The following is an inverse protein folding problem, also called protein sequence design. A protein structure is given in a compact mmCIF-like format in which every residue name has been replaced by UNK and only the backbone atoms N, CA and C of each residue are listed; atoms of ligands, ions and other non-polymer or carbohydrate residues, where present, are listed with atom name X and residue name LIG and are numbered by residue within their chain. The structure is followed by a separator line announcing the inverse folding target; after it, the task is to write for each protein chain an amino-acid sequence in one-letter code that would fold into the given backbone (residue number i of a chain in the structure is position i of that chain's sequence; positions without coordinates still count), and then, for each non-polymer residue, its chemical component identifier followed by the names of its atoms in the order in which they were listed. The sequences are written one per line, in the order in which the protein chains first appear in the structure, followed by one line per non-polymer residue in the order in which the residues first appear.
data_IF_624757693678
#
_entry.id   IF_624757693678
#
_cell.length_a   1.000
_cell.length_b   1.000
_cell.length_c   1.000
_cell.angle_alpha   90.00
_cell.angle_beta   90.00
_cell.angle_gamma   90.00
#
_symmetry.space_group_name_H-M   'P 1'
#
loop_
_entity.id
_entity.type
_entity.pdbx_description
1 polymer ?
#
# COMPACT_ATOMS: atom_id res chain seq x y z
N UNK A 1 4.03 9.15 14.13
CA UNK A 1 5.52 8.58 14.31
C UNK A 1 5.33 7.39 13.10
N UNK A 2 6.83 7.89 12.36
CA UNK A 2 7.20 6.76 11.47
C UNK A 2 7.48 5.27 12.29
N UNK A 3 7.21 4.43 10.98
CA UNK A 3 7.09 3.09 11.42
C UNK A 3 8.84 2.63 11.03
N UNK A 4 10.03 1.90 12.28
CA UNK A 4 10.85 1.73 11.48
C UNK A 4 10.94 0.84 10.32
N UNK A 5 12.28 1.03 9.66
CA UNK A 5 12.51 0.60 8.72
C UNK A 5 12.30 1.62 7.32
N UNK A 6 11.02 2.27 7.41
CA UNK A 6 10.64 2.34 6.19
C UNK A 6 11.21 3.53 5.27
N UNK A 7 11.98 4.30 5.45
CA UNK A 7 13.18 5.15 4.44
C UNK A 7 13.78 4.09 4.01
N UNK A 8 14.21 3.30 4.38
CA UNK A 8 15.50 2.58 4.00
C UNK A 8 15.07 1.04 2.99
N UNK A 9 13.16 0.99 3.34
CA UNK A 9 12.58 0.02 2.50
C UNK A 9 12.25 1.23 1.19
N UNK A 10 11.67 2.19 1.14
CA UNK A 10 11.69 2.93 0.49
C UNK A 10 12.80 3.55 -0.66
N UNK A 11 13.49 3.67 -0.27
CA UNK A 11 15.13 3.98 -0.85
C UNK A 11 15.51 2.60 -1.55
N UNK A 12 15.46 1.54 -1.11
CA UNK A 12 15.80 0.06 -1.23
C UNK A 12 14.84 0.00 -2.99
N UNK A 13 13.23 -0.17 -2.65
CA UNK A 13 12.58 0.40 -3.46
C UNK A 13 13.16 0.67 -4.87
N UNK A 14 13.16 2.38 -4.74
CA UNK A 14 13.41 3.04 -5.59
C UNK A 14 14.89 2.98 -6.35
N UNK A 15 15.77 2.28 -5.54
CA UNK A 15 17.23 1.80 -6.19
C UNK A 15 17.21 0.72 -6.98
N UNK A 16 16.05 -0.54 -6.81
CA UNK A 16 15.39 -1.68 -7.42
C UNK A 16 14.46 -1.07 -8.42
N UNK A 17 14.44 0.23 -9.06
CA UNK A 17 13.44 1.24 -10.23
C UNK A 17 12.23 0.76 -9.89
N UNK A 18 11.82 0.70 -8.42
CA UNK A 18 10.05 0.30 -8.03
C UNK A 18 9.59 1.54 -8.29
N UNK A 19 8.18 1.96 -8.98
CA UNK A 19 7.80 2.95 -8.81
C UNK A 19 6.27 2.91 -7.63
N UNK A 20 6.62 3.97 -6.56
CA UNK A 20 5.90 3.67 -5.34
C UNK A 20 4.65 4.85 -5.42
N UNK A 21 3.47 4.42 -5.34
CA UNK A 21 2.05 5.49 -5.12
C UNK A 21 1.89 4.96 -3.71
N UNK A 22 0.94 6.05 -2.74
CA UNK A 22 0.13 5.98 -1.71
C UNK A 22 -1.04 5.99 -2.00
N UNK A 23 -2.21 4.97 -1.52
CA UNK A 23 -3.22 5.34 -1.55
C UNK A 23 -4.04 5.11 0.06
N UNK A 24 -4.61 6.21 0.73
CA UNK A 24 -5.25 6.94 1.74
C UNK A 24 -6.61 7.02 1.88
N UNK A 25 -7.41 6.12 2.72
CA UNK A 25 -8.56 6.81 3.34
C UNK A 25 -8.51 7.77 3.85
N UNK A 26 -8.60 9.02 3.84
CA UNK A 26 -8.23 10.34 5.15
C UNK A 26 -8.44 11.60 3.75
N UNK A 27 -8.27 12.56 4.79
CA UNK A 27 -8.73 14.43 4.21
C UNK A 27 -7.61 14.32 3.87
N UNK A 28 -7.28 15.45 2.45
CA UNK A 28 -6.53 15.91 1.66
C UNK A 28 -5.45 16.46 2.90
N UNK A 29 -5.82 17.09 3.88
CA UNK A 29 -4.96 18.32 4.31
C UNK A 29 -4.12 17.37 5.74
N UNK A 30 -4.77 16.41 5.78
CA UNK A 30 -4.15 14.79 6.88
C UNK A 30 -2.91 14.50 6.34
N UNK A 31 -3.43 13.87 5.19
CA UNK A 31 -2.44 13.28 4.54
C UNK A 31 -1.25 14.13 4.08
N UNK A 32 -1.32 15.40 3.82
CA UNK A 32 -0.69 16.03 3.33
C UNK A 32 0.45 16.66 4.45
N UNK A 33 0.07 16.91 5.13
CA UNK A 33 0.41 17.15 6.60
C UNK A 33 1.49 16.06 7.16
N UNK A 34 0.99 15.32 7.75
CA UNK A 34 1.76 13.29 7.77
C UNK A 34 2.86 13.46 6.79
N UNK A 35 2.64 13.19 5.67
CA UNK A 35 3.52 12.65 4.59
C UNK A 35 5.03 13.82 4.82
N UNK A 36 4.54 15.29 4.91
CA UNK A 36 5.47 16.74 4.82
C UNK A 36 6.36 16.52 5.82
N UNK A 37 5.33 16.44 7.24
CA UNK A 37 6.15 16.52 8.56
C UNK A 37 6.90 15.30 8.81
N UNK A 38 6.91 13.94 8.40
CA UNK A 38 7.30 12.92 8.22
C UNK A 38 8.60 12.66 7.28
N UNK A 39 8.46 13.42 6.05
CA UNK A 39 9.84 13.56 5.11
C UNK A 39 9.45 12.51 4.05
N UNK A 40 8.09 12.31 4.09
CA UNK A 40 7.64 10.72 3.11
C UNK A 40 7.67 11.17 1.86
N UNK A 41 7.33 12.64 1.55
CA UNK A 41 6.58 13.02 -0.10
C UNK A 41 7.14 12.70 -1.23
N UNK A 42 8.64 12.84 -0.81
CA UNK A 42 9.78 12.63 -2.39
C UNK A 42 9.50 11.01 -2.14
N UNK A 43 9.55 10.33 -1.71
CA UNK A 43 9.23 8.70 -1.88
C UNK A 43 7.89 8.33 -2.52
N UNK A 44 7.03 9.04 -2.31
CA UNK A 44 5.91 8.49 -3.32
C UNK A 44 5.56 9.37 -5.19
N UNK A 45 5.61 8.64 -6.08
CA UNK A 45 5.75 8.62 -7.75
C UNK A 45 3.75 9.24 -7.85
N UNK A 46 2.82 8.52 -7.59
CA UNK A 46 1.71 9.10 -7.38
C UNK A 46 1.05 8.77 -5.74
N UNK A 47 0.08 10.17 -5.39
CA UNK A 47 -0.67 9.96 -3.86
C UNK A 47 -1.91 10.03 -4.43
N UNK A 48 -2.64 9.13 -4.12
CA UNK A 48 -4.42 9.02 -4.15
C UNK A 48 -4.88 9.15 -2.91
N UNK A 49 -5.47 9.80 -2.84
CA UNK A 49 -6.32 10.60 -1.43
C UNK A 49 -7.82 10.03 -1.43
N UNK A 50 -8.75 9.40 -0.72
CA UNK A 50 -10.10 9.34 -0.69
C UNK A 50 -10.68 10.43 -1.01
N UNK A 51 -10.61 11.35 -0.12
CA UNK A 51 -11.17 12.87 -0.22
C UNK A 51 -11.20 13.62 -1.34
N UNK A 52 -9.94 13.42 -2.59
CA UNK A 52 -9.56 14.13 -3.54
C UNK A 52 -10.41 13.31 -4.59
N UNK A 53 -10.58 11.83 -4.64
CA UNK A 53 -11.56 11.00 -5.44
C UNK A 53 -12.65 10.74 -5.47
N UNK A 54 -13.54 11.01 -4.44
CA UNK A 54 -14.75 10.45 -4.32
C UNK A 54 -14.62 9.41 -3.60
N UNK A 55 -13.59 8.37 -3.42
CA UNK A 55 -13.80 6.97 -3.59
C UNK A 55 -12.87 6.40 -2.68
N UNK A 56 -13.26 5.25 -1.55
CA UNK A 56 -12.38 4.53 -0.24
C UNK A 56 -12.01 3.48 -0.50
N UNK A 57 -10.72 3.01 -0.39
CA UNK A 57 -10.98 1.36 -0.13
C UNK A 57 -11.88 0.96 0.54
N UNK A 58 -12.21 -0.77 0.27
CA UNK A 58 -11.60 -1.38 -0.59
C UNK A 58 -12.17 -1.12 -2.12
N UNK A 59 -12.98 -0.23 -2.73
CA UNK A 59 -13.18 0.15 -3.56
C UNK A 59 -12.72 -0.05 -5.14
N UNK A 60 -12.65 -1.18 -5.69
CA UNK A 60 -11.64 -1.61 -7.27
C UNK A 60 -11.15 -0.36 -7.76
N UNK A 61 -12.37 1.12 -7.71
CA UNK A 61 -11.85 2.35 -8.77
C UNK A 61 -10.30 2.73 -8.07
N UNK A 62 -10.35 3.15 -6.81
CA UNK A 62 -8.95 3.62 -6.30
C UNK A 62 -7.67 3.55 -6.35
N UNK A 63 -8.08 2.06 -6.06
CA UNK A 63 -7.04 1.68 -6.71
C UNK A 63 -6.03 1.21 -8.47
N UNK A 64 -7.12 1.20 -9.48
CA UNK A 64 -7.52 1.59 -10.78
C UNK A 64 -6.80 2.81 -11.18
N UNK A 65 -7.15 4.15 -10.09
CA UNK A 65 -6.77 5.67 -9.80
C UNK A 65 -5.10 5.79 -9.96
N UNK A 66 -4.85 4.96 -9.09
CA UNK A 66 -3.42 4.76 -8.60
C UNK A 66 -2.64 3.61 -9.98
N UNK A 67 -3.21 3.04 -9.99
CA UNK A 67 -2.29 1.92 -11.31
C UNK A 67 -2.06 2.71 -12.51
N UNK A 68 -3.50 3.51 -12.69
CA UNK A 68 -3.46 4.38 -14.16
C UNK A 68 -2.31 5.51 -14.19
N UNK A 69 -2.50 6.39 -12.56
CA UNK A 69 -1.73 7.16 -12.72
C UNK A 69 -0.54 6.48 -12.53
N UNK A 70 0.34 5.39 -12.45
CA UNK A 70 1.55 4.57 -12.86
C UNK A 70 1.64 4.37 -13.89
N UNK A 71 0.68 3.95 -14.71
CA UNK A 71 1.09 3.21 -15.93
C UNK A 71 1.37 1.73 -15.92
N UNK A 72 0.96 1.61 -14.45
CA UNK A 72 1.35 0.21 -14.53
C UNK A 72 0.19 -1.15 -14.58
N UNK A 73 -0.34 -2.12 -15.25
CA UNK A 73 -1.16 -2.84 -14.50
C UNK A 73 -1.12 -4.13 -13.82
N UNK A 74 -2.24 -4.12 -12.76
CA UNK A 74 -2.39 -4.61 -11.69
C UNK A 74 -1.63 -6.18 -11.62
N UNK A 75 -1.57 -6.76 -12.32
CA UNK A 75 -0.73 -8.15 -12.22
C UNK A 75 0.63 -7.80 -12.08
N UNK A 76 1.28 -6.38 -12.58
CA UNK A 76 2.75 -5.89 -12.14
C UNK A 76 2.51 -4.80 -11.11
N UNK A 77 1.92 -4.94 -9.78
CA UNK A 77 1.57 -4.08 -8.78
C UNK A 77 1.22 -5.44 -7.60
N UNK A 78 1.93 -4.88 -6.23
CA UNK A 78 1.87 -5.05 -5.59
C UNK A 78 1.46 -4.06 -4.30
N UNK A 79 0.33 -4.25 -3.15
CA UNK A 79 -0.40 -3.57 -2.34
C UNK A 79 0.19 -3.67 -0.84
N UNK A 80 0.83 -3.41 -0.22
CA UNK A 80 1.19 -3.65 1.01
C UNK A 80 0.42 -2.79 1.90
N UNK A 81 -0.26 -3.24 2.85
CA UNK A 81 -1.47 -2.30 3.83
C UNK A 81 -1.69 -3.35 4.83
N UNK A 82 -2.03 -2.78 5.80
CA UNK A 82 -2.37 -3.34 7.23
C UNK A 82 -3.68 -3.61 7.24
N UNK A 83 -4.71 -3.45 6.90
CA UNK A 83 -6.08 -3.66 7.10
C UNK A 83 -6.87 -4.82 5.87
N UNK A 84 -7.29 -5.90 6.19
CA UNK A 84 -7.50 -6.52 5.22
C UNK A 84 -8.65 -6.52 4.23
N UNK A 85 -9.77 -5.57 5.53
CA UNK A 85 -10.98 -5.27 5.00
C UNK A 85 -10.94 -4.30 3.38
N UNK A 86 -9.72 -3.28 3.94
CA UNK A 86 -9.67 -2.37 2.89
C UNK A 86 -8.20 -2.59 1.83
N UNK A 87 -7.23 -2.91 2.73
CA UNK A 87 -6.02 -3.31 1.63
C UNK A 87 -6.18 -4.52 0.90
N UNK A 88 -5.73 -5.18 1.54
CA UNK A 88 -6.03 -6.83 0.98
C UNK A 88 -7.39 -6.82 -0.20
N UNK A 89 -8.46 -6.54 0.75
CA UNK A 89 -9.70 -6.93 -0.06
C UNK A 89 -9.48 -6.35 -1.45
N UNK A 90 -9.49 -5.14 -1.43
CA UNK A 90 -9.38 -4.32 -2.65
C UNK A 90 -8.67 -4.36 -3.59
N UNK A 91 -7.55 -4.59 -3.19
CA UNK A 91 -5.77 -5.32 -3.96
C UNK A 91 -6.38 -6.83 -5.58
N UNK A 92 -6.70 -7.66 -3.91
CA UNK A 92 -7.45 -8.69 -4.37
C UNK A 92 -8.29 -8.71 -5.69
N UNK A 93 -9.36 -7.44 -4.99
CA UNK A 93 -10.60 -7.42 -6.06
C UNK A 93 -10.15 -6.76 -8.00
N UNK A 94 -8.66 -6.08 -7.76
CA UNK A 94 -8.32 -6.04 -9.12
C UNK A 94 -7.32 -6.55 -9.56
N UNK A 95 -6.84 -7.63 -8.83
CA UNK A 95 -5.57 -8.64 -9.65
C UNK A 95 -3.88 -8.10 -9.25
N UNK A 96 -4.29 -7.24 -8.28
CA UNK A 96 -3.28 -6.78 -7.47
C UNK A 96 -2.52 -8.61 -6.67
N UNK A 97 -1.53 -8.29 -6.78
CA UNK A 97 -0.55 -9.36 -5.10
C UNK A 97 -0.70 -8.51 -4.38
N UNK A 98 -1.14 -8.78 -2.68
CA UNK A 98 -1.36 -8.37 -1.84
C UNK A 98 -0.08 -8.90 -0.75
N UNK A 99 -0.46 -7.75 0.01
CA UNK A 99 1.22 -7.97 1.19
C UNK A 99 0.41 -7.33 2.25
N UNK A 100 0.11 -8.51 3.32
CA UNK A 100 -0.18 -8.15 4.47
C UNK A 100 0.69 -7.64 5.83
N UNK A 101 0.94 -6.08 6.01
CA UNK A 101 1.61 -5.47 6.77
C UNK A 101 1.48 -5.86 8.56
N UNK A 102 1.53 -6.85 9.19
CA UNK A 102 1.19 -6.93 10.50
C UNK A 102 2.23 -6.61 11.40
N UNK A 103 2.75 -4.81 11.75
CA UNK A 103 3.59 -4.40 12.43
C UNK A 103 3.14 -4.17 14.35
N UNK A 104 1.81 -4.58 14.41
CA UNK A 104 1.13 -4.47 15.58
C UNK A 104 -0.11 -5.05 15.74
N UNK A 105 -1.08 -5.10 16.73
CA UNK A 105 -2.19 -5.95 16.90
C UNK A 105 -3.10 -4.81 16.66
N UNK A 106 -3.30 -3.94 16.87
CA UNK A 106 -4.01 -2.87 16.07
C UNK A 106 -5.41 -3.51 15.82
N UNK A 107 -5.45 -4.02 14.84
CA UNK A 107 -6.27 -4.80 14.00
C UNK A 107 -6.38 -6.21 14.24
N UNK A 108 -7.40 -6.70 14.63
CA UNK A 108 -7.55 -8.20 15.00
C UNK A 108 -8.30 -8.91 14.25
N UNK A 109 -7.94 -8.53 12.77
CA UNK A 109 -8.34 -8.92 11.62
C UNK A 109 -8.24 -10.68 11.41
N UNK A 110 -9.41 -11.40 11.29
CA UNK A 110 -9.24 -13.12 10.61
C UNK A 110 -9.50 -13.30 9.16
N UNK A 111 -8.79 -13.96 8.35
CA UNK A 111 -9.14 -13.89 7.13
C UNK A 111 -10.37 -15.28 7.17
N UNK A 112 -11.79 -14.72 6.68
CA UNK A 112 -12.73 -15.41 6.56
C UNK A 112 -13.15 -15.91 5.28
N UNK A 113 -12.62 -15.13 4.17
CA UNK A 113 -12.79 -15.68 3.10
C UNK A 113 -11.68 -15.44 1.90
N UNK A 114 -11.65 -16.32 0.60
CA UNK A 114 -10.43 -16.04 -0.12
C UNK A 114 -10.24 -14.93 -0.80
N UNK A 115 -11.28 -13.74 -0.86
CA UNK A 115 -10.73 -12.14 -1.30
C UNK A 115 -10.11 -11.44 -0.17
N UNK A 116 -9.92 -12.13 1.18
CA UNK A 116 -9.31 -11.57 2.71
C UNK A 116 -7.74 -12.03 2.79
N UNK A 117 -7.72 -12.97 1.63
CA UNK A 117 -6.37 -13.75 1.93
C UNK A 117 -5.19 -13.25 1.47
N UNK A 118 -4.03 -12.94 2.35
CA UNK A 118 -2.99 -11.86 1.53
C UNK A 118 -1.88 -13.04 0.42
N UNK A 119 -1.17 -12.70 -0.20
CA UNK A 119 -0.66 -13.04 -0.90
C UNK A 119 0.25 -13.74 -0.08
N UNK A 120 1.02 -12.42 0.68
CA UNK A 120 2.12 -12.47 1.68
C UNK A 120 2.10 -11.70 3.43
N UNK A 121 2.14 -12.33 3.90
CA UNK A 121 2.06 -11.53 5.24
C UNK A 121 3.86 -11.09 5.91
N UNK A 122 3.77 -9.75 6.53
CA UNK A 122 5.15 -9.53 7.22
C UNK A 122 4.86 -8.83 8.11
N UNK A 123 5.70 -8.79 9.32
CA UNK A 123 6.17 -8.16 10.43
C UNK A 123 6.94 -6.85 10.86
N UNK A 124 8.05 -6.56 9.50
CA UNK A 124 8.66 -5.80 9.13
C UNK A 124 8.74 -5.49 7.74
N UNK A 125 8.90 -4.19 7.84
CA UNK A 125 9.25 -3.80 6.22
C UNK A 125 10.29 -4.16 5.65
N UNK A 126 11.66 -4.42 6.22
CA UNK A 126 12.65 -4.95 6.19
C UNK A 126 12.39 -6.65 5.24
N UNK A 127 11.56 -7.06 5.71
CA UNK A 127 11.16 -8.53 4.66
C UNK A 127 10.54 -8.54 3.17
N UNK A 128 10.11 -7.55 2.92
CA UNK A 128 9.39 -6.83 1.92
C UNK A 128 10.01 -6.94 0.52
N UNK A 129 12.03 -6.27 0.27
CA UNK A 129 12.86 -6.69 -0.49
C UNK A 129 12.68 -8.04 -0.66
N UNK A 130 13.10 -8.94 -0.07
CA UNK A 130 12.99 -10.77 -0.02
C UNK A 130 11.51 -11.10 -0.96
N UNK A 131 10.49 -10.53 -0.33
CA UNK A 131 9.35 -11.13 -1.13
C UNK A 131 9.05 -10.58 -2.55
N UNK A 132 9.25 -9.21 -2.44
CA UNK A 132 9.35 -9.03 -3.93
C UNK A 132 10.50 -9.22 -4.71
N UNK A 133 11.79 -9.91 -4.90
CA UNK A 133 12.70 -10.85 -5.51
C UNK A 133 11.86 -12.04 -6.03
N UNK A 134 10.95 -12.63 -5.02
CA UNK A 134 9.93 -13.73 -5.35
C UNK A 134 8.77 -13.65 -6.58
N UNK A 135 8.67 -12.75 -6.65
CA UNK A 135 7.53 -12.29 -7.58
C UNK A 135 7.38 -12.08 -8.96
#
# INVERSE_FOLDING_TARGET
RVIEGVFETLETMRKDGYRIAMIANANIADVRNIIATCGLEDYFDVIVISEEVGIEKPDKQVFQVALDKLGVEAENAVMVGNRIDADIVGANRVGMKSVWFRWNDRYEETVGSEEEKPNFIIKSLAELPSILSSI
#
